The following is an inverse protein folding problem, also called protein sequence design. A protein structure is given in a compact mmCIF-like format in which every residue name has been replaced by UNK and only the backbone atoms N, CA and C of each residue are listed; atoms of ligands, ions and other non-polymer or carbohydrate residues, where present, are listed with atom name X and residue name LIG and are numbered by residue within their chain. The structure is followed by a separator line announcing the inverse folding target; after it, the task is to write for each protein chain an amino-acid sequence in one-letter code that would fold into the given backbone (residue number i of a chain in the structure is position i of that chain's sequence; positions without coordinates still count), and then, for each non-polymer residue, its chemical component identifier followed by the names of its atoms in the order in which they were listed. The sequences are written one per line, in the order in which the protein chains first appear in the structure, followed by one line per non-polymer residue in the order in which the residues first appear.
data_IF_759081130875
#
_entry.id   IF_759081130875
#
_cell.length_a   1.000
_cell.length_b   1.000
_cell.length_c   1.000
_cell.angle_alpha   90.00
_cell.angle_beta   90.00
_cell.angle_gamma   90.00
#
_symmetry.space_group_name_H-M   'P 1'
#
loop_
_entity.id
_entity.type
_entity.pdbx_description
1 polymer ?
#
# COMPACT_ATOMS: atom_id res chain seq x y z
N UNK A 1 16.17 3.90 29.79
CA UNK A 1 15.14 3.66 27.83
C UNK A 1 15.56 4.74 27.35
N UNK A 2 16.29 4.98 26.04
CA UNK A 2 16.70 6.11 25.17
C UNK A 2 15.47 6.27 24.86
N UNK A 3 14.92 7.44 24.60
CA UNK A 3 13.36 7.95 23.42
C UNK A 3 13.71 7.68 22.17
N UNK A 4 12.34 7.02 22.12
CA UNK A 4 12.40 6.72 20.80
C UNK A 4 12.57 7.08 19.87
N UNK A 5 13.45 7.20 18.53
CA UNK A 5 13.62 8.05 17.44
C UNK A 5 12.29 7.88 16.56
N UNK A 6 12.03 9.23 16.42
CA UNK A 6 10.94 9.30 15.75
C UNK A 6 11.04 10.36 14.18
N UNK A 7 10.50 9.89 13.25
CA UNK A 7 10.74 10.45 11.98
C UNK A 7 9.38 10.58 10.97
N UNK A 8 9.19 12.06 10.86
CA UNK A 8 7.61 12.25 10.29
C UNK A 8 7.89 12.90 9.32
N UNK A 9 7.36 12.09 8.45
CA UNK A 9 7.31 12.19 6.38
C UNK A 9 6.00 12.68 6.07
N UNK A 10 5.76 13.27 5.33
CA UNK A 10 4.86 14.20 4.31
C UNK A 10 5.52 14.53 2.95
N UNK A 11 4.78 13.17 2.26
CA UNK A 11 5.85 13.69 1.05
C UNK A 11 5.04 15.11 0.16
N UNK A 12 5.39 15.69 -0.44
CA UNK A 12 4.55 16.66 -1.69
C UNK A 12 4.62 15.82 -2.46
N UNK A 13 3.78 16.34 -3.74
CA UNK A 13 3.25 15.34 -4.58
C UNK A 13 4.64 14.44 -5.87
N UNK A 14 5.72 15.64 -5.65
CA UNK A 14 7.08 15.91 -6.17
C UNK A 14 8.01 14.47 -5.90
N UNK A 15 7.38 14.02 -4.25
CA UNK A 15 8.37 13.12 -3.71
C UNK A 15 7.89 12.18 -3.35
N UNK A 16 7.10 11.51 -4.18
CA UNK A 16 6.72 9.99 -4.36
C UNK A 16 7.55 9.41 -5.17
N UNK A 17 7.84 8.24 -4.35
CA UNK A 17 8.16 7.18 -5.62
C UNK A 17 7.58 6.25 -6.20
N UNK A 18 7.59 5.79 -7.50
CA UNK A 18 6.47 4.74 -8.12
C UNK A 18 6.86 3.12 -8.74
N UNK A 19 8.10 3.41 -7.91
CA UNK A 19 8.71 1.56 -8.43
C UNK A 19 9.70 1.43 -6.77
N UNK A 20 9.15 0.39 -6.91
CA UNK A 20 10.57 -0.52 -5.70
C UNK A 20 12.15 -0.64 -6.80
N UNK A 21 13.27 -0.10 -5.81
CA UNK A 21 14.25 0.58 -6.38
C UNK A 21 14.22 1.56 -7.76
N UNK A 22 15.73 1.75 -7.70
CA UNK A 22 15.75 2.92 -8.80
C UNK A 22 15.92 4.23 -8.69
N UNK A 23 15.59 4.95 -7.40
CA UNK A 23 15.12 5.87 -6.51
C UNK A 23 15.83 5.99 -5.39
N UNK A 24 16.76 6.88 -4.70
CA UNK A 24 17.22 7.73 -3.95
C UNK A 24 16.70 7.42 -2.96
N UNK A 25 17.05 7.25 -1.62
CA UNK A 25 16.13 7.29 -0.52
C UNK A 25 16.25 8.64 0.34
N UNK A 26 14.84 9.04 0.86
CA UNK A 26 14.25 10.01 1.36
C UNK A 26 14.82 10.73 2.24
N UNK A 27 15.28 9.58 3.21
CA UNK A 27 15.77 9.49 4.39
C UNK A 27 16.80 8.17 5.27
N UNK A 28 17.93 8.22 5.95
CA UNK A 28 18.49 7.57 6.38
C UNK A 28 17.98 6.72 8.32
N UNK A 29 17.96 5.66 8.14
CA UNK A 29 17.13 5.69 9.48
C UNK A 29 17.63 4.38 10.12
N UNK A 30 17.40 4.47 11.51
CA UNK A 30 18.19 3.12 12.46
C UNK A 30 17.41 2.28 12.77
N UNK A 31 17.69 1.44 12.83
CA UNK A 31 16.83 -0.35 12.94
C UNK A 31 16.29 0.50 14.79
N UNK A 32 14.45 0.10 15.08
CA UNK A 32 13.93 0.95 15.97
C UNK A 32 13.60 2.12 15.69
N UNK A 33 13.55 2.75 14.54
CA UNK A 33 12.83 3.92 14.64
C UNK A 33 10.96 4.37 14.05
N UNK A 34 10.78 4.99 14.78
CA UNK A 34 9.01 5.00 14.73
C UNK A 34 9.24 5.75 13.21
N UNK A 35 8.85 5.08 12.17
CA UNK A 35 8.46 6.37 11.53
C UNK A 35 6.68 6.47 11.37
N UNK A 36 6.55 7.66 11.65
CA UNK A 36 5.20 8.99 11.20
C UNK A 36 5.02 9.21 10.11
N UNK A 37 4.20 8.57 9.31
CA UNK A 37 4.07 8.61 7.59
C UNK A 37 2.83 9.36 7.13
N UNK A 38 2.97 9.97 5.77
CA UNK A 38 1.75 10.37 5.02
C UNK A 38 1.80 9.07 3.99
N UNK A 39 1.03 8.63 3.57
CA UNK A 39 1.00 8.30 2.09
C UNK A 39 -0.91 8.67 1.37
N UNK A 40 0.06 8.77 0.13
CA UNK A 40 -1.65 9.40 -1.12
C UNK A 40 -2.09 8.24 -1.37
N UNK A 41 -3.56 8.10 -1.49
CA UNK A 41 -3.91 6.95 -2.54
C UNK A 41 -3.36 6.48 -3.49
N UNK A 42 -3.95 5.27 -4.23
CA UNK A 42 -3.02 5.30 -5.13
C UNK A 42 -3.92 5.79 -6.54
N UNK A 43 -4.54 6.96 -6.40
CA UNK A 43 -4.84 7.42 -7.62
C UNK A 43 -4.33 8.87 -7.63
N UNK A 44 -3.20 8.83 -6.69
CA UNK A 44 -2.29 10.03 -6.32
C UNK A 44 -3.37 11.34 -5.91
N UNK A 45 -3.96 10.99 -5.43
CA UNK A 45 -5.10 12.34 -5.43
C UNK A 45 -6.14 13.31 -6.30
N UNK A 46 -5.85 12.08 -7.34
CA UNK A 46 -6.42 12.44 -8.54
C UNK A 46 -8.05 12.12 -9.24
N UNK A 47 -8.81 10.85 -8.21
CA UNK A 47 -9.68 10.22 -8.03
C UNK A 47 -10.81 11.69 -6.96
N UNK A 48 -11.56 12.45 -7.48
CA UNK A 48 -12.37 13.32 -6.47
C UNK A 48 -13.75 12.80 -6.37
N UNK A 49 -14.44 12.60 -7.49
CA UNK A 49 -16.24 12.39 -7.49
C UNK A 49 -16.02 11.24 -8.19
N UNK A 50 -17.47 10.71 -8.15
CA UNK A 50 -18.22 9.75 -8.80
C UNK A 50 -18.21 10.37 -10.99
N UNK A 51 -18.16 11.14 -11.26
CA UNK A 51 -17.81 11.64 -12.59
C UNK A 51 -16.31 11.63 -13.39
N UNK A 52 -15.19 11.24 -12.45
CA UNK A 52 -13.84 11.07 -13.12
C UNK A 52 -13.55 9.73 -13.20
N UNK A 53 -13.19 9.42 -13.85
CA UNK A 53 -12.75 8.02 -14.40
C UNK A 53 -11.24 8.12 -14.66
N UNK A 54 -10.44 6.82 -14.50
CA UNK A 54 -9.25 6.22 -13.65
C UNK A 54 -8.35 6.78 -14.72
N UNK A 55 -9.08 6.32 -16.14
CA UNK A 55 -8.60 6.44 -17.68
C UNK A 55 -8.17 7.90 -17.88
N UNK A 56 -9.06 8.56 -17.44
CA UNK A 56 -9.12 10.46 -17.54
C UNK A 56 -8.32 11.32 -17.26
N UNK A 57 -8.05 11.21 -15.80
CA UNK A 57 -7.55 11.71 -14.48
C UNK A 57 -6.07 11.06 -14.08
N UNK A 58 -5.83 9.97 -14.44
CA UNK A 58 -4.75 9.35 -13.79
C UNK A 58 -3.62 9.19 -14.83
N UNK A 59 -2.52 9.99 -14.57
CA UNK A 59 -1.83 9.63 -15.32
C UNK A 59 -0.71 8.02 -15.27
N UNK A 60 -0.96 7.25 -16.40
CA UNK A 60 -0.32 5.86 -16.31
C UNK A 60 1.53 5.70 -16.75
N UNK A 61 1.67 4.96 -16.37
CA UNK A 61 2.09 3.90 -15.30
C UNK A 61 1.92 4.44 -13.93
N UNK A 62 1.52 5.17 -13.33
CA UNK A 62 2.09 5.80 -12.44
C UNK A 62 0.73 6.24 -11.52
N UNK A 63 0.41 4.94 -11.02
CA UNK A 63 -0.20 4.61 -9.46
C UNK A 63 0.57 4.52 -9.00
N UNK A 64 -0.16 4.25 -7.35
CA UNK A 64 0.48 3.33 -6.23
C UNK A 64 1.65 4.24 -5.46
N UNK A 65 1.74 5.70 -5.15
CA UNK A 65 2.48 6.69 -4.54
C UNK A 65 2.97 6.07 -3.51
N UNK A 66 4.76 5.73 -3.68
CA UNK A 66 5.03 4.93 -2.52
C UNK A 66 5.82 5.91 -1.95
N UNK A 67 5.53 6.12 -0.34
CA UNK A 67 6.21 7.14 0.66
C UNK A 67 7.73 6.27 1.28
N UNK A 68 8.99 7.12 0.67
CA UNK A 68 10.15 6.29 0.99
C UNK A 68 10.56 6.57 -0.81
N UNK A 69 11.49 5.98 -0.44
CA UNK A 69 12.46 4.93 0.04
C UNK A 69 13.14 5.10 1.53
N UNK A 70 13.14 4.39 2.07
CA UNK A 70 14.22 4.67 3.48
C UNK A 70 15.06 3.43 3.83
N UNK A 71 16.43 4.30 3.77
CA UNK A 71 17.68 3.71 3.89
C UNK A 71 17.66 3.27 5.34
N UNK A 72 17.75 1.59 6.00
CA UNK A 72 18.04 1.23 7.31
C UNK A 72 19.25 1.18 7.43
N UNK A 73 20.16 1.78 8.20
CA UNK A 73 21.86 1.85 8.92
C UNK A 73 22.11 0.13 8.86
N UNK A 74 23.12 -0.46 8.41
CA UNK A 74 23.54 -1.71 9.01
C UNK A 74 23.19 -2.94 7.96
N UNK A 75 21.55 -2.50 7.24
CA UNK A 75 21.24 -3.51 6.98
C UNK A 75 22.00 -3.84 5.35
N UNK A 76 21.91 -5.20 5.41
CA UNK A 76 22.80 -6.07 4.22
C UNK A 76 21.92 -7.04 3.83
N UNK A 77 22.29 -7.03 2.72
CA UNK A 77 21.82 -8.55 1.83
C UNK A 77 22.04 -9.80 2.54
N UNK A 78 20.72 -10.88 2.89
CA UNK A 78 20.70 -11.66 3.95
C UNK A 78 20.31 -11.88 5.26
N UNK A 79 20.06 -10.40 5.75
CA UNK A 79 19.33 -9.93 6.47
C UNK A 79 17.40 -9.63 6.13
N UNK A 80 17.02 -9.45 7.37
CA UNK A 80 15.49 -9.15 7.52
C UNK A 80 14.91 -7.88 7.86
N UNK A 81 14.51 -6.89 7.70
CA UNK A 81 13.34 -6.12 7.89
C UNK A 81 12.31 -6.77 8.51
N UNK A 82 12.53 -6.12 10.18
CA UNK A 82 10.50 -6.25 10.44
C UNK A 82 10.42 -4.92 10.90
N UNK A 83 8.90 -4.64 9.65
CA UNK A 83 7.87 -3.72 9.67
C UNK A 83 7.09 -3.59 10.68
N UNK A 84 6.77 -3.11 12.14
CA UNK A 84 5.52 -3.46 12.75
C UNK A 84 4.68 -2.09 12.45
N UNK A 85 3.42 -2.73 12.15
CA UNK A 85 2.39 -1.22 11.93
C UNK A 85 1.99 -1.06 13.33
N UNK A 86 2.16 -0.16 13.86
CA UNK A 86 1.63 0.28 14.73
C UNK A 86 0.59 0.68 14.72
N UNK A 87 -0.48 2.09 13.95
CA UNK A 87 -1.43 2.54 13.40
C UNK A 87 -1.41 2.54 11.99
N UNK A 88 -2.63 2.41 11.50
CA UNK A 88 -3.37 2.79 10.10
C UNK A 88 -4.42 3.14 10.13
N UNK A 89 -4.39 4.76 9.78
CA UNK A 89 -5.52 5.16 9.78
C UNK A 89 -5.99 6.69 8.97
N UNK A 90 -7.26 6.35 8.03
CA UNK A 90 -7.18 6.86 6.71
C UNK A 90 -6.75 8.90 7.50
N UNK A 91 -6.60 9.37 6.29
CA UNK A 91 -6.15 10.91 6.41
C UNK A 91 -7.06 12.25 6.54
N UNK A 92 -8.25 11.22 5.51
CA UNK A 92 -9.54 12.01 5.33
C UNK A 92 -10.82 11.11 5.21
N UNK A 93 -11.61 11.81 5.06
CA UNK A 93 -13.41 11.80 5.41
C UNK A 93 -14.04 10.51 3.99
N UNK A 94 -13.41 10.58 2.88
CA UNK A 94 -13.55 9.90 1.48
C UNK A 94 -12.58 8.96 1.59
N UNK A 95 -13.03 8.12 -0.02
CA UNK A 95 -12.47 6.66 -0.35
C UNK A 95 -13.24 6.70 -1.68
N UNK A 96 -12.05 5.98 -2.32
CA UNK A 96 -12.99 5.58 -3.82
C UNK A 96 -12.38 4.53 -3.89
N UNK A 97 -13.31 3.95 -4.84
CA UNK A 97 -13.14 2.36 -5.41
C UNK A 97 -13.58 2.81 -7.38
N UNK A 98 -13.02 1.77 -7.89
CA UNK A 98 -13.62 1.83 -9.56
C UNK A 98 -13.27 0.07 -10.20
N UNK A 99 -14.06 0.06 -10.84
CA UNK A 99 -13.77 -0.34 -11.98
C UNK A 99 -12.89 -0.08 -12.97
N UNK A 100 -11.33 -1.17 -13.19
CA UNK A 100 -10.86 -0.41 -14.71
C UNK A 100 -10.83 -1.26 -15.84
N UNK A 101 -10.94 -0.44 -16.89
CA UNK A 101 -11.13 -1.45 -17.98
C UNK A 101 -9.95 -2.45 -18.16
N UNK A 102 -10.22 -3.88 -18.55
CA UNK A 102 -9.43 -4.80 -18.75
C UNK A 102 -8.47 -5.03 -17.44
N UNK A 103 -8.86 -4.95 -16.34
CA UNK A 103 -8.42 -4.57 -14.94
C UNK A 103 -9.31 -5.06 -13.78
N UNK A 104 -8.74 -6.14 -13.28
CA UNK A 104 -9.50 -6.90 -12.01
C UNK A 104 -9.83 -8.41 -12.95
N UNK A 105 -10.21 -9.33 -11.37
CA UNK A 105 -10.67 -10.95 -11.65
C UNK A 105 -11.88 -11.15 -12.55
N UNK A 106 -12.78 -9.93 -12.60
CA UNK A 106 -14.03 -9.95 -13.10
C UNK A 106 -14.14 -9.40 -14.60
N UNK A 107 -12.69 -9.70 -15.48
CA UNK A 107 -12.85 -8.91 -16.69
C UNK A 107 -11.45 -9.58 -17.37
N UNK A 108 -11.64 -9.52 -18.38
CA UNK A 108 -10.05 -10.17 -19.13
C UNK A 108 -8.80 -9.22 -18.96
N UNK A 109 -8.09 -9.76 -18.36
CA UNK A 109 -6.50 -8.66 -18.34
C UNK A 109 -5.76 -8.87 -20.01
N UNK A 110 -4.69 -8.35 -19.58
CA UNK A 110 -3.95 -8.73 -20.92
C UNK A 110 -3.24 -10.32 -20.33
N UNK A 111 -3.03 -10.77 -19.22
CA UNK A 111 -2.37 -12.23 -19.40
C UNK A 111 -4.05 -12.94 -20.08
N UNK A 112 -5.01 -12.80 -19.59
CA UNK A 112 -6.05 -13.39 -19.70
C UNK A 112 -6.92 -13.02 -21.28
N UNK A 113 -6.20 -12.42 -21.78
CA UNK A 113 -6.71 -12.15 -23.14
C UNK A 113 -8.10 -12.81 -23.98
N UNK A 114 -9.16 -12.23 -23.85
CA UNK A 114 -10.34 -12.40 -24.49
C UNK A 114 -10.49 -11.48 -25.60
N UNK A 115 -12.01 -11.85 -26.39
CA UNK A 115 -12.31 -10.66 -27.23
C UNK A 115 -13.53 -9.47 -26.86
N UNK A 116 -14.18 -9.92 -25.78
CA UNK A 116 -15.10 -9.52 -24.83
C UNK A 116 -15.23 -8.22 -24.61
N UNK A 117 -16.19 -7.49 -24.53
CA UNK A 117 -15.98 -5.86 -24.31
C UNK A 117 -15.90 -5.82 -22.89
N UNK A 118 -15.02 -4.79 -22.34
CA UNK A 118 -14.20 -4.46 -21.06
C UNK A 118 -15.35 -4.02 -20.08
N UNK A 119 -15.74 -4.23 -19.06
CA UNK A 119 -16.44 -3.63 -17.69
C UNK A 119 -16.47 -2.19 -17.66
N UNK A 120 -17.77 -1.71 -17.68
CA UNK A 120 -17.62 0.20 -17.98
C UNK A 120 -16.97 0.57 -16.80
N UNK A 121 -15.94 1.36 -17.01
CA UNK A 121 -15.69 2.06 -15.79
C UNK A 121 -16.24 2.71 -15.22
N UNK A 122 -16.74 2.30 -14.08
CA UNK A 122 -17.26 3.88 -12.71
C UNK A 122 -16.67 3.54 -11.64
N UNK A 123 -16.54 4.56 -11.03
CA UNK A 123 -16.18 5.35 -9.78
C UNK A 123 -17.08 5.02 -8.73
N UNK A 124 -16.99 4.37 -7.50
CA UNK A 124 -17.54 4.50 -6.33
C UNK A 124 -16.95 6.08 -5.30
N UNK A 125 -17.31 6.70 -4.92
CA UNK A 125 -16.85 7.52 -3.52
C UNK A 125 -17.67 7.00 -2.68
N UNK A 126 -16.83 6.55 -1.24
CA UNK A 126 -17.12 6.32 -0.44
C UNK A 126 -17.18 7.30 0.87
N UNK A 127 -18.26 7.78 1.57
CA UNK A 127 -17.66 8.13 3.12
C UNK A 127 -17.56 7.70 3.86
N UNK A 128 -16.35 7.92 4.85
CA UNK A 128 -15.66 7.30 6.15
C UNK A 128 -15.75 8.06 7.22
N UNK A 129 -16.71 7.69 8.15
CA UNK A 129 -16.58 8.00 9.36
C UNK A 129 -15.68 7.49 10.25
N UNK A 130 -14.48 8.15 10.34
CA UNK A 130 -13.46 7.56 11.25
C UNK A 130 -13.72 7.97 12.91
N UNK A 131 -14.59 8.36 13.66
CA UNK A 131 -15.16 8.10 15.27
C UNK A 131 -16.10 7.01 15.11
N UNK A 132 -16.78 6.69 14.20
CA UNK A 132 -17.60 5.48 14.25
C UNK A 132 -17.25 4.15 13.33
N UNK A 133 -15.66 4.26 12.64
CA UNK A 133 -14.99 3.03 12.33
C UNK A 133 -15.53 2.74 10.77
N UNK A 134 -16.43 3.53 10.27
CA UNK A 134 -17.24 2.87 8.72
C UNK A 134 -16.81 3.23 8.04
N UNK A 135 -17.17 2.62 6.77
CA UNK A 135 -17.53 3.11 5.36
C UNK A 135 -18.41 2.56 4.55
N UNK A 136 -19.26 3.93 4.09
CA UNK A 136 -20.36 3.82 3.38
C UNK A 136 -20.78 3.70 1.81
N UNK A 137 -21.11 2.64 1.50
CA UNK A 137 -20.92 2.42 0.44
C UNK A 137 -22.61 2.44 -0.40
N UNK A 138 -22.51 3.72 -1.53
CA UNK A 138 -23.85 3.76 -2.18
C UNK A 138 -23.50 3.75 -3.42
N UNK A 139 -24.65 2.73 -3.86
CA UNK A 139 -24.50 2.03 -5.43
C UNK A 139 -24.43 2.81 -5.98
N UNK A 140 -24.45 3.36 -7.68
CA UNK A 140 -24.33 4.12 -8.67
C UNK A 140 -25.95 3.44 -9.43
N UNK A 141 -26.50 2.10 -9.27
CA UNK A 141 -27.71 2.13 -9.85
C UNK A 141 -29.05 2.27 -9.57
N UNK A 142 -28.93 2.47 -8.04
CA UNK A 142 -29.98 2.20 -6.88
C UNK A 142 -30.11 3.02 -5.61
N UNK A 143 -31.26 3.12 -4.87
CA UNK A 143 -30.78 4.00 -3.27
C UNK A 143 -30.58 2.31 -2.80
N UNK A 144 -30.14 1.72 -2.77
CA UNK A 144 -29.04 0.93 -2.32
C UNK A 144 -27.48 1.45 -1.34
N UNK A 145 -27.52 1.62 0.25
CA UNK A 145 -27.12 2.00 0.88
C UNK A 145 -26.21 0.96 1.73
N UNK A 146 -25.02 0.59 1.90
CA UNK A 146 -24.55 -0.01 2.73
C UNK A 146 -23.23 0.26 3.82
N UNK A 147 -24.06 0.42 4.94
CA UNK A 147 -22.33 0.69 5.88
C UNK A 147 -21.83 -0.44 6.09
N UNK A 148 -20.52 -0.37 5.74
CA UNK A 148 -19.46 -1.73 6.47
C UNK A 148 -18.33 -0.98 7.43
N UNK A 149 -17.91 -1.90 7.96
CA UNK A 149 -16.79 -1.69 9.41
C UNK A 149 -15.59 -1.64 8.58
N UNK A 150 -14.53 -0.32 8.91
CA UNK A 150 -13.65 0.51 8.49
C UNK A 150 -12.46 -1.21 9.03
N UNK A 151 -11.65 -1.78 7.93
CA UNK A 151 -10.41 -2.36 8.61
C UNK A 151 -9.04 -1.97 7.85
N UNK A 152 -8.22 -0.55 8.02
CA UNK A 152 -7.34 -0.08 6.97
C UNK A 152 -6.21 -0.56 7.01
N UNK A 153 -5.81 -0.67 5.99
CA UNK A 153 -4.46 -1.65 5.58
C UNK A 153 -3.47 -0.72 4.91
N UNK A 154 -2.12 -1.75 4.42
CA UNK A 154 -1.22 -1.18 3.47
C UNK A 154 -1.22 -2.10 1.97
N UNK A 155 -1.93 -1.49 0.87
CA UNK A 155 -1.83 -2.64 0.11
C UNK A 155 0.05 -3.00 -0.85
N UNK A 156 0.92 -1.44 -1.08
CA UNK A 156 2.27 -1.63 -1.09
C UNK A 156 2.76 -1.34 0.39
N UNK A 157 3.67 -2.84 0.32
CA UNK A 157 4.40 -2.47 1.51
C UNK A 157 5.83 -3.20 0.37
N UNK A 158 6.95 -2.74 0.77
CA UNK A 158 8.29 -3.56 0.04
C UNK A 158 9.74 -2.78 0.33
N UNK A 159 10.75 -3.37 0.09
CA UNK A 159 12.12 -2.94 -0.44
C UNK A 159 12.47 -3.01 -1.71
N UNK A 160 13.54 -2.55 -1.83
CA UNK A 160 13.83 -2.59 -3.11
C UNK A 160 14.42 -4.25 -3.38
N UNK A 161 13.90 -4.35 -4.84
CA UNK A 161 14.35 -5.74 -5.36
C UNK A 161 15.71 -6.19 -5.45
N UNK A 162 16.38 -7.13 -5.32
CA UNK A 162 17.13 -8.07 -5.62
C UNK A 162 17.42 -7.69 -7.02
N UNK A 163 19.14 -7.99 -7.02
CA UNK A 163 19.70 -7.86 -8.25
C UNK A 163 19.69 -6.58 -9.51
N UNK A 164 19.39 -5.81 -8.33
CA UNK A 164 19.38 -3.94 -8.74
C UNK A 164 18.39 -3.91 -10.24
N UNK A 165 17.01 -4.82 -10.08
CA UNK A 165 16.04 -4.78 -10.74
C UNK A 165 15.47 -3.55 -9.84
N UNK A 166 14.58 -3.04 -11.03
CA UNK A 166 13.42 -1.43 -10.90
C UNK A 166 12.22 -2.14 -11.30
N UNK A 167 11.51 -1.95 -9.95
CA UNK A 167 9.55 -2.86 -10.42
C UNK A 167 8.56 -2.01 -10.08
N UNK A 168 7.86 -1.60 -10.98
CA UNK A 168 6.49 -0.89 -10.46
C UNK A 168 5.99 -1.14 -9.35
N UNK A 169 5.29 0.10 -8.75
CA UNK A 169 4.58 -0.05 -7.47
C UNK A 169 3.47 -0.93 -7.54
N UNK A 170 2.92 -1.22 -9.07
CA UNK A 170 1.55 -2.15 -8.96
C UNK A 170 2.07 -3.98 -8.89
N UNK A 171 3.30 -4.00 -8.73
CA UNK A 171 3.72 -5.27 -8.88
C UNK A 171 4.62 -5.80 -7.88
N UNK A 172 3.39 -7.35 -6.87
CA UNK A 172 4.44 -7.73 -5.60
C UNK A 172 4.88 -8.95 -6.44
N UNK A 173 5.69 -8.99 -5.55
CA UNK A 173 7.49 -10.22 -5.75
C UNK A 173 7.55 -10.26 -4.46
N UNK A 174 9.00 -11.56 -4.36
CA UNK A 174 9.66 -11.49 -3.17
C UNK A 174 9.86 -10.32 -2.91
N UNK A 175 10.04 -9.06 -3.21
CA UNK A 175 10.73 -7.89 -2.00
C UNK A 175 9.47 -7.00 -1.55
N UNK A 176 8.15 -7.98 -1.60
CA UNK A 176 7.06 -7.12 -1.44
C UNK A 176 6.63 -6.36 -2.33
N UNK A 177 6.27 -5.39 -2.37
CA UNK A 177 5.35 -4.33 -3.05
C UNK A 177 3.94 -4.20 -3.20
N UNK A 178 2.99 -4.82 -3.74
CA UNK A 178 1.61 -4.71 -4.45
C UNK A 178 0.92 -5.88 -3.65
N UNK A 179 1.05 -6.10 -2.20
CA UNK A 179 0.39 -7.87 -1.79
C UNK A 179 -1.00 -7.73 -1.83
N UNK A 180 -1.89 -6.85 -1.35
CA UNK A 180 -2.83 -6.15 -1.42
C UNK A 180 -3.53 -7.53 -0.04
N UNK A 181 -2.83 -7.42 0.50
CA UNK A 181 -2.96 -8.84 2.17
C UNK A 181 -3.86 -8.02 2.91
N UNK A 182 -5.24 -8.04 2.90
CA UNK A 182 -5.51 -7.35 4.15
C UNK A 182 -5.20 -7.77 5.82
N UNK A 183 -4.59 -8.51 5.81
CA UNK A 183 -3.43 -8.71 7.39
C UNK A 183 -2.26 -7.08 7.25
N UNK A 184 -2.17 -6.57 5.83
CA UNK A 184 -1.40 -5.75 6.65
C UNK A 184 -1.50 -4.58 7.13
N UNK A 185 -2.10 -4.75 8.23
CA UNK A 185 -2.61 -3.39 9.69
C UNK A 185 -2.09 -3.58 10.49
N UNK A 186 -2.56 -2.65 11.02
CA UNK A 186 -2.66 -2.16 12.53
C UNK A 186 -2.51 -3.68 13.66
N UNK A 187 -1.21 -3.69 14.28
CA UNK A 187 -0.54 -5.22 15.28
C UNK A 187 -0.04 -5.85 14.63
N UNK A 188 0.03 -5.83 13.12
CA UNK A 188 0.73 -7.16 12.36
C UNK A 188 2.41 -6.50 12.18
N UNK A 189 3.03 -7.23 12.24
CA UNK A 189 4.26 -7.44 11.60
C UNK A 189 4.93 -8.07 10.05
N UNK A 190 5.29 -7.47 9.29
CA UNK A 190 5.67 -7.97 7.79
C UNK A 190 7.24 -7.90 8.50
N UNK A 191 7.63 -8.95 7.93
CA UNK A 191 9.25 -9.31 7.58
C UNK A 191 9.47 -9.24 6.00
N UNK A 192 10.23 -8.75 5.56
CA UNK A 192 10.78 -8.01 4.20
C UNK A 192 12.52 -8.39 4.28
N UNK A 193 12.79 -9.74 2.93
CA UNK A 193 14.37 -10.04 2.95
C UNK A 193 14.98 -8.63 2.44
N UNK A 194 16.35 -8.27 3.04
CA UNK A 194 16.87 -7.29 2.44
C UNK A 194 17.86 -7.83 1.24
N UNK A 195 17.68 -7.40 0.47
CA UNK A 195 18.02 -7.54 -1.38
C UNK A 195 18.88 -6.65 -1.62
N UNK A 196 19.44 -5.21 -1.03
CA UNK A 196 20.66 -4.77 -1.39
C UNK A 196 20.89 -3.81 -0.11
N UNK A 197 22.07 -3.41 0.53
CA UNK A 197 22.69 -1.95 0.97
C UNK A 197 21.36 -1.39 1.42
N UNK A 198 21.11 -1.22 2.62
CA UNK A 198 19.85 -0.28 3.29
C UNK A 198 18.62 -0.51 3.61
N UNK A 199 18.50 -1.82 2.06
CA UNK A 199 17.12 -2.38 2.15
C UNK A 199 15.96 -1.31 1.41
N UNK A 200 15.98 -0.09 1.21
CA UNK A 200 15.19 0.66 0.91
C UNK A 200 13.80 0.64 0.72
N UNK A 201 13.16 0.28 2.00
CA UNK A 201 11.97 0.15 2.50
C UNK A 201 11.16 1.22 2.12
N UNK A 202 10.10 1.10 1.07
CA UNK A 202 8.47 2.21 1.17
C UNK A 202 7.46 1.52 1.42
N UNK A 203 6.20 2.69 1.34
CA UNK A 203 4.73 1.51 1.45
C UNK A 203 4.02 2.85 0.94
N UNK A 204 2.61 2.01 0.45
CA UNK A 204 2.18 3.74 0.35
C UNK A 204 0.21 2.62 -0.44
N UNK A 205 -0.48 3.06 -1.28
CA UNK A 205 -1.74 2.45 -1.34
C UNK A 205 -2.69 2.11 -0.34
N UNK A 206 -3.25 3.11 1.07
CA UNK A 206 -4.17 2.45 1.93
C UNK A 206 -5.38 2.47 1.27
N UNK A 207 -5.92 1.31 2.20
CA UNK A 207 -7.01 1.19 1.95
C UNK A 207 -7.89 1.09 3.32
N UNK A 208 -9.03 1.61 3.10
CA UNK A 208 -10.11 1.84 3.84
C UNK A 208 -10.88 0.38 4.46
N UNK A 209 -11.03 -0.71 3.84
CA UNK A 209 -11.49 -1.75 3.43
C UNK A 209 -11.04 -2.18 2.27
N UNK A 210 -10.12 -3.36 2.56
CA UNK A 210 -10.78 -4.37 1.19
C UNK A 210 -10.67 -6.11 1.21
N UNK A 211 -11.49 -6.38 0.75
CA UNK A 211 -11.57 -8.05 0.79
C UNK A 211 -10.78 -9.10 0.31
N UNK A 212 -10.65 -10.43 0.61
CA UNK A 212 -9.75 -10.91 -0.02
C UNK A 212 -10.06 -11.92 -1.77
N UNK A 213 -8.36 -11.05 -1.86
CA UNK A 213 -8.85 -11.74 -4.06
C UNK A 213 -8.88 -10.39 -4.61
N UNK A 214 -9.65 -9.38 -3.52
CA UNK A 214 -9.48 -7.53 -4.68
C UNK A 214 -10.65 -7.98 -5.68
N UNK A 215 -11.52 -8.70 -6.03
CA UNK A 215 -11.86 -8.69 -7.29
C UNK A 215 -12.33 -8.37 -8.20
N UNK A 216 -12.88 -7.06 -7.74
CA UNK A 216 -12.57 -5.68 -8.71
C UNK A 216 -11.56 -4.95 -9.51
N UNK A 217 -10.30 -5.50 -8.61
CA UNK A 217 -9.09 -4.87 -8.72
C UNK A 217 -8.48 -3.54 -8.05
N UNK A 218 -9.63 -2.80 -7.63
CA UNK A 218 -9.29 -1.68 -6.30
C UNK A 218 -10.17 -1.71 -4.86
N UNK A 219 -9.49 -1.41 -4.08
CA UNK A 219 -10.02 -1.69 -3.00
C UNK A 219 -10.81 -0.23 -2.49
N UNK A 220 -11.45 0.35 -1.02
CA UNK A 220 -11.96 1.08 -0.53
C UNK A 220 -10.61 2.30 -0.46
N UNK A 221 -10.30 2.66 -1.72
CA UNK A 221 -8.76 3.26 -1.66
C UNK A 221 -8.61 4.70 -0.98
N UNK A 222 -7.94 5.22 0.19
CA UNK A 222 -7.65 5.77 0.98
C UNK A 222 -6.26 6.65 1.24
N UNK A 223 -5.79 7.89 1.17
CA UNK A 223 -4.90 8.37 2.09
C UNK A 223 -4.43 8.00 3.63
N UNK A 224 -3.14 7.63 4.11
CA UNK A 224 -3.66 7.19 5.23
C UNK A 224 -2.56 7.80 6.35
N UNK A 225 -2.68 8.09 7.44
CA UNK A 225 -1.69 8.18 8.37
C UNK A 225 -1.32 7.06 9.21
N UNK A 226 0.08 7.21 8.67
CA UNK A 226 0.54 5.55 9.16
C UNK A 226 1.62 5.56 10.39
N UNK A 227 1.79 4.90 11.63
CA UNK A 227 2.71 4.88 12.21
C UNK A 227 3.51 3.14 12.18
N UNK A 228 4.44 3.03 11.84
CA UNK A 228 5.10 2.26 11.88
C UNK A 228 6.31 2.13 12.67
N UNK A 229 6.43 0.85 13.12
CA UNK A 229 8.59 1.05 13.57
C UNK A 229 9.25 -0.61 12.91
N UNK A 230 10.50 0.49 12.40
CA UNK A 230 11.30 -0.65 11.80
C UNK A 230 12.22 -0.79 11.88
N UNK A 231 12.92 -2.44 12.48
CA UNK A 231 13.77 -3.29 13.08
C UNK A 231 14.61 -3.76 12.00
N UNK A 232 15.65 -4.37 12.07
CA UNK A 232 16.72 -5.14 11.41
C UNK A 232 17.22 -6.35 12.50
N UNK A 233 16.78 -7.82 11.45
CA UNK A 233 17.20 -9.00 11.87
C UNK A 233 18.19 -9.35 11.27
N UNK A 234 19.53 -9.17 11.87
CA UNK A 234 21.06 -9.47 11.20
C UNK A 234 20.79 -11.16 10.99
N UNK A 235 21.25 -11.52 9.68
CA UNK A 235 21.49 -12.89 9.44
C UNK A 235 20.60 -13.99 9.44
N UNK A 236 19.09 -12.90 9.42
CA UNK A 236 18.07 -13.91 9.18
C UNK A 236 17.76 -13.85 7.80
N UNK A 237 17.64 -14.94 6.92
CA UNK A 237 17.20 -14.72 5.72
C UNK A 237 15.31 -14.69 5.63
N UNK A 238 14.60 -14.06 4.39
CA UNK A 238 13.60 -14.04 4.53
C UNK A 238 13.43 -14.21 2.95
N UNK A 239 13.28 -15.22 1.98
CA UNK A 239 13.45 -15.40 0.74
C UNK A 239 11.90 -14.98 0.51
N UNK A 240 10.54 -14.94 0.79
CA UNK A 240 9.33 -13.91 1.02
C UNK A 240 8.94 -13.23 2.11
N UNK A 241 7.98 -12.12 1.71
CA UNK A 241 7.77 -12.01 2.82
C UNK A 241 6.76 -12.61 3.78
N UNK A 242 6.90 -12.08 4.93
CA UNK A 242 5.99 -13.01 5.34
C UNK A 242 5.13 -11.76 6.30
N UNK A 243 4.16 -12.31 7.17
CA UNK A 243 3.44 -11.47 8.25
C UNK A 243 3.32 -12.14 9.84
N UNK A 244 3.81 -11.77 10.77
CA UNK A 244 2.99 -12.13 12.01
C UNK A 244 2.01 -11.22 12.95
N UNK A 245 1.13 -11.79 13.50
CA UNK A 245 -0.06 -11.16 14.09
C UNK A 245 -0.15 -11.96 15.76
N UNK A 246 -1.21 -11.60 16.81
CA UNK A 246 -0.79 -12.17 17.86
C UNK A 246 -1.33 -13.33 17.73
N UNK A 247 -1.73 -14.27 16.34
CA UNK A 247 -2.93 -15.40 16.60
C UNK A 247 -2.85 -16.19 15.19
N UNK A 248 -1.83 -15.64 14.49
CA UNK A 248 -0.92 -16.30 12.89
C UNK A 248 0.17 -16.08 12.28
N UNK A 249 0.92 -17.19 12.31
CA UNK A 249 2.04 -16.66 11.22
C UNK A 249 1.62 -16.42 9.40
N UNK A 250 2.23 -15.80 8.90
CA UNK A 250 1.68 -15.92 7.24
C UNK A 250 2.41 -15.90 6.61
N UNK A 251 2.31 -16.56 5.65
CA UNK A 251 3.78 -17.17 4.46
C UNK A 251 3.13 -17.00 2.90
#
# INVERSE_FOLDING_TARGET
MTEPRILTVRPEPGEFAWTFGGVPPVARIAPGTVLDLYTEDCFAGRVRSEQDLVSRVCEFPFLNPQTGPFHVEGAEPGDTLAVHFVSVEPARDWAASTTVPLFGALTSTHTTASLHEPLPEVVWMWQLDRARRTCLFSARDSDTEIELPMDPMHGTVGVAPANLEVRSALVPDAHGGNMDTPEMRAGVTCFLGVNVEGALLSLGDGHARQGEGEACGVAVECAMNTVVIVDLLKGVATPWPRLESDTHLIS
#
